data_IF_503489246732
#
_entry.id   IF_503489246732
#
_cell.length_a   1.000
_cell.length_b   1.000
_cell.length_c   1.000
_cell.angle_alpha   90.00
_cell.angle_beta   90.00
_cell.angle_gamma   90.00
#
_symmetry.space_group_name_H-M   'P 1'
#
loop_
_entity.id
_entity.type
_entity.pdbx_description
1 polymer ?
#
# COMPACT_ATOMS: atom_id res chain seq x y z
N UNK A 1 19.19 -3.13 -3.51
CA UNK A 1 19.07 -1.97 -2.99
C UNK A 1 18.18 -2.54 -1.96
N UNK A 2 17.80 -2.39 -0.43
CA UNK A 2 16.22 -2.39 0.14
C UNK A 2 16.69 -1.45 0.55
N UNK A 3 15.43 -0.85 1.02
CA UNK A 3 14.76 0.00 1.57
C UNK A 3 14.78 1.40 1.34
N UNK A 4 13.77 2.08 0.23
CA UNK A 4 13.34 3.05 0.60
C UNK A 4 12.07 3.38 1.07
N UNK A 5 11.34 2.60 1.73
CA UNK A 5 10.38 2.40 2.78
C UNK A 5 10.91 2.20 4.05
N UNK A 6 10.00 2.78 5.11
CA UNK A 6 10.58 2.12 6.54
C UNK A 6 9.35 2.53 7.35
N UNK A 7 9.07 1.60 8.40
CA UNK A 7 8.42 1.84 9.44
C UNK A 7 8.67 2.77 10.67
N UNK A 8 8.45 3.66 10.80
CA UNK A 8 8.96 4.77 11.97
C UNK A 8 8.15 5.06 13.05
N UNK A 9 6.92 4.14 13.32
CA UNK A 9 6.32 4.53 14.84
C UNK A 9 5.13 3.49 14.81
N UNK A 10 4.56 3.30 16.06
CA UNK A 10 3.25 3.33 16.10
C UNK A 10 3.07 1.63 16.41
N UNK A 11 1.75 1.47 17.03
CA UNK A 11 1.46 -0.19 16.93
C UNK A 11 1.21 -0.36 15.43
N UNK A 12 1.55 -1.92 15.07
CA UNK A 12 1.51 -2.30 13.76
C UNK A 12 0.47 -3.68 13.47
N UNK A 13 -0.52 -3.76 14.76
CA UNK A 13 -1.21 -4.40 14.12
C UNK A 13 -1.30 -5.54 13.30
N UNK A 14 -0.48 -6.76 13.76
CA UNK A 14 0.13 -7.25 12.79
C UNK A 14 -0.64 -8.54 12.60
N UNK A 15 -1.15 -9.40 11.95
CA UNK A 15 -2.15 -10.04 10.72
C UNK A 15 -0.90 -11.48 10.40
N UNK A 16 -1.34 -12.70 10.32
CA UNK A 16 -0.22 -13.67 9.97
C UNK A 16 -1.64 -14.11 8.24
N UNK A 17 -1.21 -14.01 7.25
CA UNK A 17 -1.86 -14.48 6.13
C UNK A 17 -0.62 -15.48 5.07
N UNK A 18 -1.09 -16.48 4.82
CA UNK A 18 -0.75 -17.34 3.89
C UNK A 18 -0.02 -16.96 2.86
N UNK A 19 1.43 -16.53 1.47
CA UNK A 19 1.22 -16.93 0.98
C UNK A 19 1.51 -17.61 -0.36
N UNK A 20 1.13 -17.82 -1.66
CA UNK A 20 1.48 -19.27 -2.41
C UNK A 20 2.84 -19.07 -2.53
N UNK A 21 3.46 -20.26 -2.49
CA UNK A 21 4.86 -20.66 -2.96
C UNK A 21 5.69 -19.89 -4.63
N UNK A 22 4.61 -19.97 -5.53
CA UNK A 22 5.25 -18.91 -6.94
C UNK A 22 5.27 -17.99 -6.43
N UNK A 23 4.63 -16.97 -5.24
CA UNK A 23 4.45 -15.74 -4.60
C UNK A 23 5.94 -15.12 -4.18
N UNK A 24 6.76 -14.37 -4.67
CA UNK A 24 7.61 -13.69 -3.98
C UNK A 24 7.07 -12.35 -3.14
N UNK A 25 6.90 -12.00 -1.61
CA UNK A 25 6.83 -11.30 -0.87
C UNK A 25 7.86 -10.15 -0.53
N UNK A 26 8.21 -9.14 -0.61
CA UNK A 26 9.74 -8.74 -0.13
C UNK A 26 9.23 -7.98 1.38
N UNK A 27 9.70 -7.71 2.15
CA UNK A 27 9.23 -6.77 3.49
C UNK A 27 9.55 -5.21 2.56
N UNK A 28 7.94 -4.48 3.10
CA UNK A 28 7.58 -3.48 2.77
C UNK A 28 6.68 -3.37 1.50
N UNK A 29 6.82 -4.71 1.23
CA UNK A 29 5.41 -4.57 -0.09
C UNK A 29 3.57 -3.99 0.80
N UNK A 30 3.32 -3.60 -0.30
CA UNK A 30 2.04 -3.22 -0.29
C UNK A 30 1.70 -4.71 -0.43
N UNK A 31 0.54 -4.99 0.52
CA UNK A 31 -0.67 -5.99 -0.30
C UNK A 31 -1.72 -6.34 0.11
N UNK A 32 -2.33 -7.42 -0.66
CA UNK A 32 -3.81 -7.20 -0.83
C UNK A 32 -3.89 -8.83 -0.71
N UNK A 33 -5.69 -8.97 -0.60
CA UNK A 33 -5.73 -10.65 -1.11
C UNK A 33 -6.97 -10.36 -2.27
N UNK A 34 -6.90 -11.31 -3.25
CA UNK A 34 -7.56 -11.59 -4.45
C UNK A 34 -9.19 -12.09 -3.94
N UNK A 35 -9.97 -11.12 -4.32
CA UNK A 35 -11.38 -11.49 -3.94
C UNK A 35 -11.96 -13.04 -4.31
N UNK A 36 -11.43 -13.45 -5.53
CA UNK A 36 -11.46 -14.68 -5.93
C UNK A 36 -10.55 -15.83 -4.99
N UNK A 37 -9.40 -15.58 -4.35
CA UNK A 37 -8.39 -16.19 -4.28
C UNK A 37 -7.98 -15.52 -2.09
N UNK A 38 -9.32 -15.22 -2.00
CA UNK A 38 -8.84 -14.60 -0.65
C UNK A 38 -8.07 -15.25 0.60
N UNK A 39 -7.71 -16.44 0.59
CA UNK A 39 -6.86 -16.84 1.46
C UNK A 39 -5.67 -16.62 1.36
N UNK A 40 -5.04 -16.24 0.16
CA UNK A 40 -3.88 -15.58 0.27
C UNK A 40 -3.18 -14.50 -0.35
N UNK A 41 -2.47 -14.19 0.58
CA UNK A 41 -1.76 -12.74 0.13
C UNK A 41 -0.85 -12.50 -0.99
N UNK A 42 -1.18 -11.30 -2.12
CA UNK A 42 -0.47 -11.08 -2.81
C UNK A 42 -0.16 -9.61 -3.13
N UNK A 43 1.19 -9.23 -3.27
CA UNK A 43 2.20 -8.14 -3.43
C UNK A 43 1.34 -7.24 -4.68
N UNK A 44 1.22 -6.43 -4.11
CA UNK A 44 0.79 -4.98 -5.27
C UNK A 44 0.92 -4.73 -6.52
N UNK A 45 2.64 -5.08 -6.84
CA UNK A 45 3.09 -5.24 -7.98
C UNK A 45 2.53 -6.99 -8.97
N UNK A 46 2.43 -7.62 -8.21
CA UNK A 46 1.38 -8.75 -8.97
C UNK A 46 0.22 -8.58 -9.57
N UNK A 47 -0.58 -7.02 -9.25
CA UNK A 47 -1.62 -6.37 -9.30
C UNK A 47 -1.52 -6.37 -11.34
N UNK A 48 -2.23 -6.68 -11.84
CA UNK A 48 -2.36 -7.47 -13.17
C UNK A 48 -3.53 -6.50 -13.96
N UNK A 49 -4.29 -5.59 -13.73
CA UNK A 49 -5.48 -5.15 -14.90
C UNK A 49 -5.36 -4.65 -16.28
N UNK A 50 -5.66 -5.24 -16.90
CA UNK A 50 -5.07 -5.20 -18.23
C UNK A 50 -6.67 -4.64 -18.87
N UNK A 51 -7.68 -4.67 -18.03
CA UNK A 51 -8.77 -3.38 -18.76
C UNK A 51 -8.86 -1.99 -17.71
N UNK A 52 -9.29 -1.35 -18.86
CA UNK A 52 -9.31 0.29 -18.62
C UNK A 52 -10.22 0.56 -17.72
N UNK A 53 -11.05 -0.37 -16.88
CA UNK A 53 -12.35 -0.12 -16.26
C UNK A 53 -11.97 -0.03 -14.52
N UNK A 54 -12.15 1.16 -13.80
CA UNK A 54 -11.44 0.83 -12.58
C UNK A 54 -12.31 -0.36 -11.75
N UNK A 55 -12.72 -1.11 -12.01
CA UNK A 55 -13.64 -2.11 -11.60
C UNK A 55 -12.47 -3.04 -10.53
N UNK A 56 -11.42 -3.88 -11.05
CA UNK A 56 -9.88 -4.23 -11.00
C UNK A 56 -9.39 -4.17 -9.69
N UNK A 57 -9.30 -2.49 -9.32
CA UNK A 57 -8.95 -1.68 -8.34
C UNK A 57 -9.69 -1.52 -7.84
N UNK A 58 -11.27 -1.25 -7.65
CA UNK A 58 -11.82 -1.36 -6.51
C UNK A 58 -11.80 -3.07 -5.60
N UNK A 59 -11.34 -3.75 -6.19
CA UNK A 59 -11.04 -5.30 -5.56
C UNK A 59 -9.79 -4.96 -4.63
N UNK A 60 -8.89 -4.17 -5.12
CA UNK A 60 -7.71 -4.17 -4.19
C UNK A 60 -8.06 -3.01 -2.99
N UNK A 61 -8.80 -2.21 -3.49
CA UNK A 61 -8.54 -0.87 -2.21
C UNK A 61 -9.58 -1.85 -1.47
N UNK A 62 -10.41 -2.35 -1.89
CA UNK A 62 -11.17 -3.60 -0.79
C UNK A 62 -10.73 -4.78 0.02
N UNK A 63 -9.69 -4.92 -0.24
CA UNK A 63 -9.57 -6.11 -0.36
C UNK A 63 -7.57 -5.65 0.51
N UNK A 64 -7.11 -4.45 1.12
CA UNK A 64 -6.02 -4.29 1.51
C UNK A 64 -5.69 -4.48 2.65
N UNK A 65 -4.73 -5.00 2.38
CA UNK A 65 -4.43 -6.09 3.57
C UNK A 65 -3.44 -4.89 4.35
N UNK A 66 -2.29 -4.45 4.39
CA UNK A 66 -1.34 -3.84 4.66
C UNK A 66 -0.36 -3.94 4.38
N UNK A 67 1.16 -3.60 4.91
CA UNK A 67 2.44 -3.68 4.19
C UNK A 67 3.03 -4.80 5.19
N UNK A 68 3.92 -5.58 3.96
CA UNK A 68 4.79 -6.62 4.45
C UNK A 68 5.66 -6.45 5.77
N UNK A 69 5.50 -7.20 6.76
CA UNK A 69 6.77 -6.58 7.82
C UNK A 69 7.85 -7.66 7.30
N UNK A 70 8.08 -8.76 6.61
CA UNK A 70 8.86 -9.68 6.16
C UNK A 70 8.72 -10.43 4.59
N UNK A 71 9.80 -10.55 3.88
CA UNK A 71 9.54 -11.34 2.79
C UNK A 71 8.92 -12.59 3.05
N UNK A 72 8.64 -12.88 2.16
CA UNK A 72 8.35 -15.04 1.96
C UNK A 72 9.53 -15.73 1.10
N UNK A 73 9.64 -16.65 1.74
CA UNK A 73 10.60 -17.02 0.89
C UNK A 73 9.98 -17.97 -0.11
N UNK A 74 11.38 -18.03 -1.39
CA UNK A 74 10.79 -18.29 -2.51
C UNK A 74 10.39 -19.95 -2.59
N UNK A 75 9.62 -20.39 -3.66
CA UNK A 75 8.87 -21.75 -3.54
C UNK A 75 8.59 -22.26 -2.60
N UNK A 76 7.72 -21.78 -1.23
CA UNK A 76 7.15 -22.43 -0.09
C UNK A 76 5.97 -21.51 0.06
N UNK A 77 4.70 -22.17 0.47
CA UNK A 77 3.47 -21.48 0.74
C UNK A 77 3.74 -21.59 2.38
N UNK A 78 3.99 -20.45 2.94
CA UNK A 78 4.34 -20.00 4.10
C UNK A 78 3.82 -18.59 4.55
N UNK A 79 3.11 -18.20 5.79
CA UNK A 79 2.71 -17.35 6.72
C UNK A 79 3.57 -15.73 6.51
N UNK A 80 3.13 -15.07 5.74
CA UNK A 80 3.88 -13.27 5.96
C UNK A 80 3.08 -12.52 7.16
N UNK A 81 4.02 -11.71 7.66
CA UNK A 81 3.15 -11.00 8.78
C UNK A 81 2.90 -9.85 7.89
N UNK A 82 2.36 -9.31 8.15
CA UNK A 82 1.33 -8.18 7.44
C UNK A 82 1.01 -7.18 8.63
N UNK A 83 1.38 -5.69 8.42
CA UNK A 83 1.30 -4.71 9.28
C UNK A 83 0.02 -4.22 8.70
N UNK A 84 -0.88 -3.75 9.54
CA UNK A 84 -2.45 -3.12 9.43
C UNK A 84 -2.42 -2.08 9.89
N UNK A 85 -1.58 -1.49 10.48
CA UNK A 85 -1.58 -0.11 11.17
C UNK A 85 -0.10 0.75 11.50
N UNK A 86 -0.04 1.58 11.76
CA UNK A 86 1.25 2.17 11.87
C UNK A 86 1.90 3.02 11.18
N UNK A 87 2.57 4.28 11.65
CA UNK A 87 3.07 5.20 10.42
C UNK A 87 4.39 4.81 9.52
N UNK A 88 4.65 5.12 8.76
CA UNK A 88 5.57 4.63 7.48
C UNK A 88 5.59 6.20 6.49
N UNK A 89 7.23 5.85 6.51
CA UNK A 89 7.91 6.56 5.36
C UNK A 89 7.78 5.47 3.80
N UNK A 90 7.27 6.18 2.78
CA UNK A 90 7.19 6.09 1.21
C UNK A 90 7.87 6.66 0.55
N UNK A 91 8.66 6.69 -0.40
CA UNK A 91 9.12 7.17 -1.67
C UNK A 91 7.66 7.88 -2.51
N UNK A 92 7.69 9.12 -2.57
CA UNK A 92 6.42 9.77 -3.55
C UNK A 92 7.38 9.11 -5.05
N UNK A 93 6.19 9.66 -5.96
CA UNK A 93 6.36 9.09 -6.84
C UNK A 93 7.02 9.85 -8.13
N UNK A 94 6.59 11.38 -7.55
CA UNK A 94 7.68 12.80 -7.77
C UNK A 94 7.36 13.35 -6.53
N UNK A 95 8.71 14.74 -6.53
CA UNK A 95 8.23 14.91 -5.55
C UNK A 95 7.79 16.66 -5.89
N UNK A 96 7.46 16.66 -4.65
CA UNK A 96 5.77 17.41 -4.15
C UNK A 96 6.24 18.16 -2.96
N UNK A 97 5.30 18.95 -2.42
CA UNK A 97 4.61 19.28 -1.10
C UNK A 97 3.65 18.74 -0.55
N UNK A 98 3.73 18.34 0.74
CA UNK A 98 2.39 17.77 1.34
C UNK A 98 1.71 18.19 2.77
N UNK A 99 0.55 18.37 2.61
CA UNK A 99 -0.02 18.64 3.90
C UNK A 99 -0.39 17.40 4.88
N UNK A 100 -0.65 17.65 6.23
CA UNK A 100 -1.08 16.40 7.06
C UNK A 100 -2.40 16.64 6.59
N UNK A 101 -2.80 15.18 6.86
CA UNK A 101 -4.62 14.88 6.34
C UNK A 101 -5.10 15.05 5.05
N UNK A 102 -4.17 15.31 4.06
CA UNK A 102 -4.05 14.57 2.55
C UNK A 102 -3.79 12.84 2.78
N UNK A 103 -4.56 12.82 1.51
CA UNK A 103 -4.75 10.90 1.37
C UNK A 103 -3.46 10.56 0.66
N UNK A 104 -3.08 9.48 1.20
CA UNK A 104 -1.75 8.57 0.49
C UNK A 104 -2.32 7.72 -0.46
N UNK A 105 -1.88 7.37 -1.71
CA UNK A 105 -2.15 6.35 -2.40
C UNK A 105 -0.84 5.66 -2.73
N UNK A 106 -1.21 4.19 -3.02
CA UNK A 106 -0.04 3.59 -3.20
C UNK A 106 -0.09 3.40 -4.78
N UNK A 107 0.92 3.26 -5.68
CA UNK A 107 1.07 3.08 -6.69
C UNK A 107 1.87 2.05 -7.32
N UNK A 108 1.27 0.88 -8.23
CA UNK A 108 2.48 0.12 -8.54
C UNK A 108 1.68 -0.59 -9.65
N UNK A 109 2.06 -0.86 -11.08
CA UNK A 109 3.79 -1.23 -11.37
C UNK A 109 3.69 0.48 -11.40
N UNK A 110 4.80 1.08 -10.69
CA UNK A 110 5.06 2.35 -11.44
C UNK A 110 5.85 2.12 -12.61
N UNK A 111 6.26 2.94 -13.69
CA UNK A 111 6.73 3.30 -14.96
C UNK A 111 8.43 2.66 -14.91
N UNK A 112 8.88 3.10 -13.64
CA UNK A 112 10.42 2.84 -13.02
C UNK A 112 10.77 2.00 -12.15
N UNK A 113 10.83 0.88 -12.27
CA UNK A 113 11.20 -0.03 -10.89
C UNK A 113 10.56 -1.68 -11.07
N UNK A 114 11.03 -1.93 -10.18
CA UNK A 114 11.20 -4.18 -9.91
C UNK A 114 10.73 -4.09 -8.72
N UNK A 115 9.79 -5.07 -8.20
CA UNK A 115 9.82 -5.54 -6.95
C UNK A 115 8.92 -4.65 -5.31
N UNK A 116 9.81 -4.28 -4.24
CA UNK A 116 9.05 -3.25 -3.99
C UNK A 116 9.71 -1.86 -4.16
N UNK A 117 10.14 -2.06 -4.64
CA UNK A 117 11.15 -0.50 -5.37
C UNK A 117 10.59 0.00 -6.34
N UNK A 118 9.59 -0.84 -6.65
CA UNK A 118 8.10 -0.87 -7.60
C UNK A 118 7.12 -0.07 -7.49
N UNK A 119 7.16 0.26 -5.86
CA UNK A 119 5.98 0.71 -5.49
C UNK A 119 6.35 1.70 -4.81
N UNK A 120 5.45 2.90 -5.35
CA UNK A 120 5.51 4.48 -4.88
C UNK A 120 4.37 5.04 -4.24
N UNK A 121 4.20 5.98 -3.44
CA UNK A 121 3.01 6.61 -3.33
C UNK A 121 3.13 8.29 -3.25
N UNK A 122 1.44 8.24 -4.19
CA UNK A 122 1.24 9.51 -4.22
C UNK A 122 0.65 10.33 -3.52
N UNK A 123 1.10 11.68 -2.62
CA UNK A 123 -0.18 12.61 -1.91
C UNK A 123 -0.87 12.90 -2.82
N UNK A 124 -2.24 12.59 -2.22
CA UNK A 124 -3.45 13.36 -3.23
C UNK A 124 -4.40 13.93 -2.40
N UNK A 125 -4.81 15.29 -2.56
CA UNK A 125 -5.77 15.89 -2.25
C UNK A 125 -7.34 15.05 -2.77
N UNK A 126 -7.87 14.78 -1.53
CA UNK A 126 -8.94 13.95 -1.22
C UNK A 126 -10.01 14.24 -2.56
N UNK A 127 -10.15 14.99 -3.47
CA UNK A 127 -11.07 15.26 -4.28
C UNK A 127 -10.50 14.49 -5.74
N UNK A 128 -9.36 14.02 -6.13
CA UNK A 128 -9.06 13.79 -7.19
C UNK A 128 -8.06 12.23 -6.92
N UNK A 129 -8.87 11.18 -6.83
CA UNK A 129 -8.89 9.66 -6.75
C UNK A 129 -9.62 9.77 -7.91
N UNK A 130 -8.15 9.46 -8.85
CA UNK A 130 -8.69 9.26 -10.13
C UNK A 130 -8.45 7.72 -10.00
N UNK A 131 -10.02 6.87 -9.93
CA UNK A 131 -9.51 5.76 -9.71
C UNK A 131 -8.99 5.27 -11.30
N UNK A 132 -7.84 4.09 -11.04
CA UNK A 132 -7.47 3.81 -12.37
C UNK A 132 -6.08 2.94 -11.78
N UNK A 133 -5.23 3.07 -10.83
CA UNK A 133 -4.07 2.82 -10.06
C UNK A 133 -3.23 2.89 -8.79
N UNK A 134 -4.58 3.26 -7.87
CA UNK A 134 -4.12 4.16 -6.68
C UNK A 134 -5.03 3.38 -5.55
N UNK A 135 -4.44 2.79 -4.45
CA UNK A 135 -4.68 2.36 -3.30
C UNK A 135 -4.86 3.56 -2.33
N UNK A 136 -5.85 3.92 -1.46
CA UNK A 136 -5.85 4.23 0.22
C UNK A 136 -4.94 3.38 0.43
N UNK A 137 -4.10 4.29 1.02
CA UNK A 137 -3.47 3.28 2.30
C UNK A 137 -3.38 4.05 3.76
N UNK A 138 -3.94 5.38 3.62
CA UNK A 138 -3.96 6.42 4.80
C UNK A 138 -4.07 7.97 4.29
N UNK A 139 -3.36 8.55 5.66
CA UNK A 139 -3.32 10.40 5.43
C UNK A 139 -1.62 9.77 6.17
N UNK A 140 -1.51 11.43 5.37
CA UNK A 140 -0.60 12.30 5.72
C UNK A 140 -0.03 12.64 7.08
N UNK A 141 1.25 12.92 8.02
CA UNK A 141 1.11 13.23 9.36
C UNK A 141 2.07 14.34 9.78
N UNK A 142 2.57 14.69 8.64
CA UNK A 142 3.46 15.69 8.43
C UNK A 142 3.36 16.01 7.26
N UNK A 143 3.29 17.82 7.40
CA UNK A 143 3.20 18.74 6.27
C UNK A 143 4.86 19.28 6.50
N UNK A 144 5.00 19.32 4.65
CA UNK A 144 6.18 19.80 3.70
C UNK A 144 5.88 20.90 3.12
N UNK A 145 6.28 21.74 3.24
CA UNK A 145 6.01 23.19 2.62
C UNK A 145 6.54 23.33 1.06
N UNK A 146 7.86 22.48 1.03
CA UNK A 146 9.02 22.38 -0.46
C UNK A 146 8.79 20.85 -0.35
N UNK A 147 8.79 20.62 -1.71
CA UNK A 147 9.29 19.53 -2.74
C UNK A 147 10.09 18.44 -1.80
N UNK A 148 9.63 17.32 -1.24
CA UNK A 148 10.11 16.60 -0.92
C UNK A 148 9.84 14.88 -2.12
N UNK A 149 10.86 14.53 -1.79
CA UNK A 149 10.77 12.93 -2.36
C UNK A 149 10.03 11.67 -1.32
N UNK A 150 9.83 11.66 0.28
CA UNK A 150 9.24 11.20 0.84
C UNK A 150 8.20 11.42 1.52
N UNK A 151 7.73 10.50 2.22
CA UNK A 151 5.94 11.18 2.59
C UNK A 151 5.71 10.23 3.98
N UNK A 152 5.31 10.95 5.26
CA UNK A 152 5.16 10.20 6.61
C UNK A 152 3.58 9.80 6.31
N UNK A 153 3.12 9.00 6.67
CA UNK A 153 1.55 8.46 6.62
C UNK A 153 1.31 7.51 7.35
N UNK A 154 0.54 7.92 7.49
CA UNK A 154 -0.51 6.59 8.99
C UNK A 154 -1.03 5.91 8.25
N UNK A 155 -0.91 4.25 8.35
CA UNK A 155 -1.41 3.51 7.22
C UNK A 155 -3.34 3.02 8.26
N UNK A 156 -3.91 3.16 6.90
CA UNK A 156 -5.06 2.91 7.45
C UNK A 156 -5.45 1.69 6.78
N UNK A 157 -6.10 0.64 7.05
CA UNK A 157 -6.87 -0.89 6.43
C UNK A 157 -8.23 -0.93 7.10
N UNK A 158 -8.43 -2.31 6.60
CA UNK A 158 -10.16 -2.17 6.68
C UNK A 158 -10.15 -3.10 8.63
N UNK A 159 -8.84 -3.74 8.81
CA UNK A 159 -8.42 -3.83 10.17
C UNK A 159 -8.39 -2.86 11.07
N UNK A 160 -7.97 -1.35 10.96
CA UNK A 160 -8.20 -0.58 11.71
C UNK A 160 -9.40 -0.19 12.29
N UNK A 161 -10.54 -0.99 12.22
CA UNK A 161 -11.87 -0.79 13.05
C UNK A 161 -12.66 0.41 12.12
N UNK A 162 -11.94 1.23 11.00
CA UNK A 162 -13.05 1.76 10.21
C UNK A 162 -13.78 0.54 9.23
N UNK A 163 -15.00 0.47 9.43
CA UNK A 163 -15.34 0.21 7.88
C UNK A 163 -15.59 0.85 6.99
N UNK A 164 -15.32 -0.18 6.12
CA UNK A 164 -14.81 0.45 4.40
C UNK A 164 -14.82 2.23 4.20
N UNK A 165 -13.69 2.69 3.37
CA UNK A 165 -12.95 3.59 3.45
C UNK A 165 -14.07 4.06 1.89
N UNK A 166 -15.53 4.75 2.50
CA UNK A 166 -16.12 5.81 2.01
C UNK A 166 -15.46 6.91 2.78
N UNK A 167 -13.98 7.41 2.24
CA UNK A 167 -13.82 8.67 2.41
C UNK A 167 -14.96 9.75 2.64
N UNK A 168 -15.64 10.39 3.88
CA UNK A 168 -16.95 10.96 3.96
C UNK A 168 -16.62 12.78 3.71
N UNK A 169 -15.54 13.00 2.99
CA UNK A 169 -15.17 14.18 2.28
C UNK A 169 -15.14 15.47 3.54
N UNK A 170 -15.97 15.54 4.81
CA UNK A 170 -15.69 16.18 5.77
C UNK A 170 -14.76 16.63 6.82
#
# INVERSE_FOLDING_TARGET
MAGQNRHLSGDSGDVLIPTRGKTVIEAGDFCWTHPNDSNYLLPFNLFTDSSTTGAGMSDVVENFMGIAKMGSPSGVTENVTVMTKGVFRFPLGHPQAVTVGAAVSGVSPHAVGSGASNQFVEAQVVGDLTIGTTVYLGTIVKTETSAVSFVDFSLRTRFSGSTNIVYDGT
#
